data_IF_871478859463
#
_entry.id   IF_871478859463
#
_cell.length_a   1.000
_cell.length_b   1.000
_cell.length_c   1.000
_cell.angle_alpha   90.00
_cell.angle_beta   90.00
_cell.angle_gamma   90.00
#
_symmetry.space_group_name_H-M   'P 1'
#
loop_
_entity.id
_entity.type
_entity.pdbx_description
1 polymer ?
#
# COMPACT_ATOMS: atom_id res chain seq x y z
N UNK A 1 -24.54 81.93 5.32
CA UNK A 1 -23.15 81.15 5.13
C UNK A 1 -23.16 79.34 5.36
N UNK A 2 -23.17 78.98 4.45
CA UNK A 2 -22.83 77.78 4.76
C UNK A 2 -21.96 77.11 4.51
N UNK A 3 -21.14 76.24 5.41
CA UNK A 3 -19.94 75.60 5.09
C UNK A 3 -19.77 74.08 4.41
N UNK A 4 -19.46 74.00 3.67
CA UNK A 4 -19.41 72.49 2.90
C UNK A 4 -18.13 71.77 3.85
N UNK A 5 -18.42 70.90 4.30
CA UNK A 5 -17.79 70.09 4.88
C UNK A 5 -17.50 68.29 3.85
N UNK A 6 -15.93 68.96 3.19
CA UNK A 6 -16.02 67.51 2.24
C UNK A 6 -15.29 66.23 2.82
N UNK A 7 -16.25 64.90 3.16
CA UNK A 7 -15.83 64.04 3.81
C UNK A 7 -14.72 63.27 2.59
N UNK A 8 -13.78 63.19 2.41
CA UNK A 8 -12.41 62.20 1.58
C UNK A 8 -12.42 60.92 2.68
N UNK A 9 -13.49 59.80 1.61
CA UNK A 9 -13.51 58.74 1.98
C UNK A 9 -12.25 58.03 1.12
N UNK A 10 -11.43 57.69 2.24
CA UNK A 10 -10.15 57.02 1.60
C UNK A 10 -10.59 55.47 1.13
N UNK A 11 -10.38 55.07 0.03
CA UNK A 11 -10.64 53.49 0.15
C UNK A 11 -9.40 52.91 0.08
N UNK A 12 -9.25 52.43 1.26
CA UNK A 12 -7.89 51.03 1.31
C UNK A 12 -8.40 49.96 0.39
N UNK A 13 -8.01 50.13 -0.39
CA UNK A 13 -8.07 48.56 -1.57
C UNK A 13 -7.11 47.98 -0.63
N UNK A 14 -7.36 46.84 0.52
CA UNK A 14 -6.76 45.35 0.91
C UNK A 14 -6.17 44.74 -0.27
N UNK A 15 -5.41 44.74 -1.13
CA UNK A 15 -4.66 43.78 -1.87
C UNK A 15 -4.38 42.65 -0.81
N UNK A 16 -5.81 41.59 -1.14
CA UNK A 16 -5.11 40.37 -0.74
C UNK A 16 -4.35 39.79 -1.66
N UNK A 17 -2.97 39.89 -1.04
CA UNK A 17 -1.99 39.01 -1.68
C UNK A 17 -2.17 37.58 -1.86
N UNK A 18 -3.27 36.85 -2.75
CA UNK A 18 -3.30 35.31 -2.97
C UNK A 18 -2.14 34.85 -3.43
N UNK A 19 -1.49 34.36 -2.28
CA UNK A 19 0.07 33.57 -2.37
C UNK A 19 -0.50 32.35 -2.85
N UNK A 20 0.21 32.75 -4.53
CA UNK A 20 -0.19 31.52 -5.96
C UNK A 20 -0.15 29.92 -5.14
N UNK A 21 -1.51 29.25 -6.10
CA UNK A 21 -2.16 28.27 -5.66
C UNK A 21 -0.61 26.83 -5.79
N UNK A 22 -0.37 26.42 -4.88
CA UNK A 22 0.40 25.13 -4.93
C UNK A 22 0.41 24.77 -6.51
N UNK A 23 1.72 24.50 -7.14
CA UNK A 23 1.84 23.99 -8.35
C UNK A 23 2.00 22.01 -8.11
N UNK A 24 1.47 21.69 -9.08
CA UNK A 24 1.68 20.18 -8.98
C UNK A 24 3.23 19.26 -8.86
N UNK A 25 4.17 20.51 -9.46
CA UNK A 25 5.53 20.16 -8.90
C UNK A 25 5.91 20.23 -7.72
N UNK A 26 5.70 21.39 -7.99
CA UNK A 26 6.30 22.19 -6.71
C UNK A 26 5.87 20.70 -5.10
N UNK A 27 4.59 20.76 -5.20
CA UNK A 27 3.51 19.75 -4.33
C UNK A 27 4.80 18.56 -4.74
N UNK A 28 4.86 17.56 -5.67
CA UNK A 28 5.75 16.92 -5.69
C UNK A 28 7.39 16.86 -5.49
N UNK A 29 8.08 17.91 -5.53
CA UNK A 29 9.35 17.96 -4.63
C UNK A 29 9.33 17.91 -3.13
N UNK A 30 8.07 18.89 -2.88
CA UNK A 30 7.90 18.96 -1.07
C UNK A 30 7.63 17.69 -0.56
N UNK A 31 6.71 16.96 -1.66
CA UNK A 31 6.57 15.41 -0.99
C UNK A 31 7.54 14.56 -1.13
N UNK A 32 8.71 14.67 -1.96
CA UNK A 32 10.14 14.17 -2.43
C UNK A 32 10.83 14.30 -1.36
N UNK A 33 10.94 15.50 -0.82
CA UNK A 33 11.40 15.89 -0.03
C UNK A 33 11.35 15.05 1.75
N UNK A 34 10.19 15.58 1.93
CA UNK A 34 9.38 15.33 2.66
C UNK A 34 9.22 13.51 3.43
N UNK A 35 9.01 12.96 1.92
CA UNK A 35 9.13 11.57 2.32
C UNK A 35 10.65 10.44 2.56
N UNK A 36 11.51 11.13 2.10
CA UNK A 36 13.08 11.14 2.68
C UNK A 36 13.21 11.61 4.09
N UNK A 37 12.84 12.81 4.71
CA UNK A 37 12.86 13.25 5.51
C UNK A 37 12.07 11.67 7.01
N UNK A 38 11.00 11.50 6.28
CA UNK A 38 10.06 10.70 7.35
C UNK A 38 10.73 9.29 7.32
N UNK A 39 11.35 8.53 6.30
CA UNK A 39 11.93 7.39 5.54
C UNK A 39 13.22 7.85 6.70
N UNK A 40 14.00 8.84 6.82
CA UNK A 40 15.34 8.81 7.91
C UNK A 40 15.27 9.15 9.26
N UNK A 41 13.74 9.26 9.14
CA UNK A 41 12.93 9.37 11.01
C UNK A 41 12.64 8.71 11.65
N UNK A 42 12.32 7.23 10.66
CA UNK A 42 12.21 6.20 11.03
C UNK A 42 13.34 5.12 11.03
N UNK A 43 14.67 5.24 11.01
CA UNK A 43 15.88 4.42 11.77
C UNK A 43 15.90 3.76 13.19
N UNK A 44 15.98 2.68 12.85
CA UNK A 44 16.58 2.07 14.27
C UNK A 44 17.70 1.11 13.97
N UNK A 45 18.12 0.99 14.57
CA UNK A 45 19.52 -0.08 15.14
C UNK A 45 18.87 -1.31 15.40
N UNK A 46 19.65 -2.41 14.78
CA UNK A 46 19.06 -3.79 15.60
C UNK A 46 20.31 -4.13 16.47
N UNK A 47 20.08 -4.98 17.01
CA UNK A 47 21.02 -5.87 18.16
C UNK A 47 22.27 -6.12 17.58
N UNK A 48 22.30 -6.19 16.08
CA UNK A 48 23.34 -6.98 15.27
C UNK A 48 24.41 -5.98 14.55
N UNK A 49 23.33 -4.95 14.61
CA UNK A 49 24.17 -3.30 14.36
C UNK A 49 23.47 -3.16 12.63
N UNK A 50 22.03 -4.11 12.48
CA UNK A 50 21.88 -4.11 11.12
C UNK A 50 20.89 -2.80 11.03
N UNK A 51 20.80 -1.64 9.85
CA UNK A 51 20.18 -0.29 10.06
C UNK A 51 18.57 -1.04 9.61
N UNK A 52 17.65 -0.97 10.63
CA UNK A 52 15.89 -1.01 10.07
C UNK A 52 14.99 0.34 9.64
N UNK A 53 14.48 0.24 8.93
CA UNK A 53 13.38 1.30 8.56
C UNK A 53 12.34 0.84 9.42
N UNK A 54 11.65 1.67 10.35
CA UNK A 54 10.76 1.25 10.95
C UNK A 54 9.08 2.10 10.09
N UNK A 55 7.93 1.39 10.27
CA UNK A 55 6.76 1.96 9.43
C UNK A 55 6.38 3.66 9.79
N UNK A 56 6.83 4.03 11.07
CA UNK A 56 6.73 5.47 11.27
C UNK A 56 7.93 6.30 11.84
N UNK A 57 8.25 7.43 11.83
CA UNK A 57 9.53 8.07 12.86
C UNK A 57 9.08 8.26 14.16
N UNK A 58 7.97 8.32 14.88
CA UNK A 58 7.16 8.30 16.12
C UNK A 58 7.42 7.98 16.80
N UNK A 59 8.11 6.30 16.60
CA UNK A 59 8.39 5.20 17.01
C UNK A 59 7.36 4.17 17.88
N UNK A 60 6.06 4.46 17.37
CA UNK A 60 4.79 3.38 17.40
C UNK A 60 5.08 2.17 17.28
N UNK A 61 5.67 1.80 15.92
CA UNK A 61 6.05 0.36 15.27
C UNK A 61 7.66 0.46 15.06
N UNK A 62 8.13 0.16 16.13
CA UNK A 62 9.08 -0.27 16.95
C UNK A 62 9.78 -1.54 16.19
N UNK A 63 9.78 -2.04 15.13
CA UNK A 63 10.29 -3.13 14.39
C UNK A 63 10.39 -2.89 12.84
N UNK A 64 11.34 -3.83 11.85
CA UNK A 64 11.07 -3.57 10.44
C UNK A 64 10.26 -5.07 9.82
N UNK A 65 9.03 -4.27 9.52
CA UNK A 65 7.33 -4.56 8.82
C UNK A 65 7.76 -5.06 7.69
N UNK A 66 7.74 -6.06 7.20
CA UNK A 66 7.63 -6.57 5.54
C UNK A 66 6.93 -5.47 4.68
N UNK A 67 5.73 -5.35 5.08
CA UNK A 67 4.80 -4.93 3.96
C UNK A 67 5.48 -3.31 4.08
N UNK A 68 5.82 -2.76 5.54
CA UNK A 68 5.75 -1.62 5.45
C UNK A 68 7.21 -0.81 4.52
N UNK A 69 8.51 -1.93 4.69
CA UNK A 69 9.77 -1.45 3.90
C UNK A 69 9.62 -1.74 2.66
N UNK A 70 8.84 -2.82 1.97
CA UNK A 70 8.63 -2.73 0.69
C UNK A 70 8.12 -1.16 0.06
N UNK A 71 6.93 -0.72 0.82
CA UNK A 71 6.35 0.23 0.21
C UNK A 71 7.58 1.73 0.41
N UNK A 72 8.27 1.42 1.60
CA UNK A 72 9.42 2.38 1.72
C UNK A 72 10.20 2.22 0.44
N UNK A 73 10.69 0.97 0.08
CA UNK A 73 11.82 0.86 -1.09
C UNK A 73 10.99 1.04 -2.44
N UNK A 74 9.57 0.77 -2.66
CA UNK A 74 8.94 1.19 -3.98
C UNK A 74 8.96 3.01 -4.02
N UNK A 75 8.31 3.83 -3.33
CA UNK A 75 7.73 4.92 -3.24
C UNK A 75 9.28 5.82 -2.89
N UNK A 76 10.16 5.53 -2.40
CA UNK A 76 11.34 6.77 -2.09
C UNK A 76 12.72 5.68 -2.27
N UNK A 77 13.00 4.95 -2.84
CA UNK A 77 14.16 3.88 -3.06
C UNK A 77 15.50 4.68 -2.82
N UNK A 78 15.48 6.28 -3.21
CA UNK A 78 17.08 7.34 -2.93
C UNK A 78 16.84 7.37 -0.95
N UNK A 79 16.42 6.78 -0.25
CA UNK A 79 16.09 6.97 0.74
C UNK A 79 17.40 5.64 2.13
N UNK A 80 17.29 4.54 1.10
CA UNK A 80 17.61 3.31 1.59
C UNK A 80 19.03 3.12 0.36
N UNK A 81 19.61 3.18 1.10
CA UNK A 81 21.23 2.67 0.55
C UNK A 81 20.71 1.06 -0.24
N UNK A 82 21.32 0.24 -1.47
CA UNK A 82 21.31 -1.04 -1.98
C UNK A 82 21.82 -1.96 -0.77
N UNK A 83 22.87 -1.56 -0.17
CA UNK A 83 23.43 -2.60 0.98
C UNK A 83 22.38 -2.32 2.42
N UNK A 84 21.88 -1.32 2.53
CA UNK A 84 20.86 -1.05 3.33
C UNK A 84 19.35 -2.12 3.21
N UNK A 85 19.00 -2.01 1.83
CA UNK A 85 18.11 -2.47 1.70
C UNK A 85 18.38 -4.41 1.32
N UNK A 86 19.49 -4.88 1.38
CA UNK A 86 19.51 -5.95 1.48
C UNK A 86 19.78 -6.39 2.66
N UNK A 87 20.52 -5.86 3.72
CA UNK A 87 20.90 -5.89 5.12
C UNK A 87 19.19 -5.99 6.27
N UNK A 88 18.45 -5.36 5.73
CA UNK A 88 16.69 -5.50 5.89
C UNK A 88 16.06 -6.50 5.42
N UNK A 89 16.33 -7.15 3.84
CA UNK A 89 15.80 -8.46 3.08
C UNK A 89 16.44 -9.32 3.97
N UNK A 90 17.89 -9.77 4.24
CA UNK A 90 18.41 -10.41 5.19
C UNK A 90 17.66 -10.53 6.53
N UNK A 91 17.76 -9.42 7.25
CA UNK A 91 17.10 -9.47 8.65
C UNK A 91 15.61 -10.22 8.60
N UNK A 92 14.87 -9.67 7.53
CA UNK A 92 13.44 -10.69 7.41
C UNK A 92 13.50 -12.19 7.06
N UNK A 93 14.51 -12.39 6.36
CA UNK A 93 14.26 -14.03 5.70
C UNK A 93 15.05 -14.75 6.63
N UNK A 94 15.89 -14.20 7.80
CA UNK A 94 16.26 -15.39 8.47
C UNK A 94 15.02 -16.29 9.47
N UNK A 95 13.93 -15.12 9.94
CA UNK A 95 12.88 -15.20 10.21
C UNK A 95 11.87 -15.81 9.61
N UNK A 96 11.98 -16.82 8.83
CA UNK A 96 11.48 -17.37 8.08
C UNK A 96 11.39 -19.10 8.81
N UNK A 97 9.91 -19.47 8.88
CA UNK A 97 9.78 -20.83 9.76
C UNK A 97 10.47 -22.02 9.07
N UNK A 98 10.69 -23.26 9.37
CA UNK A 98 10.18 -24.47 8.44
C UNK A 98 9.21 -24.76 7.47
N UNK A 99 8.03 -24.12 8.18
CA UNK A 99 7.03 -24.44 7.23
C UNK A 99 6.71 -23.75 5.91
N UNK A 100 7.56 -22.63 6.05
CA UNK A 100 7.88 -21.60 5.01
C UNK A 100 7.17 -19.74 5.36
N UNK A 101 6.45 -20.42 6.75
CA UNK A 101 5.80 -18.81 6.91
C UNK A 101 6.62 -17.98 6.62
N UNK A 102 6.36 -16.70 6.53
CA UNK A 102 7.01 -15.58 6.68
C UNK A 102 6.74 -14.62 7.88
N UNK A 103 7.87 -13.69 8.48
CA UNK A 103 7.68 -12.67 9.62
C UNK A 103 6.25 -11.80 9.12
N UNK A 104 5.73 -11.23 9.75
CA UNK A 104 5.34 -10.10 9.69
C UNK A 104 5.91 -9.06 9.79
N UNK A 105 6.84 -8.99 11.17
CA UNK A 105 8.00 -8.22 11.40
C UNK A 105 9.30 -8.70 12.09
N UNK A 106 10.11 -8.37 12.19
CA UNK A 106 11.37 -8.60 13.18
C UNK A 106 11.62 -7.81 13.95
N UNK A 107 11.28 -7.58 14.98
CA UNK A 107 12.04 -6.70 16.17
C UNK A 107 13.65 -6.45 15.99
N UNK A 108 13.78 -5.51 16.70
CA UNK A 108 15.18 -5.07 16.73
C UNK A 108 16.17 -5.82 17.27
N UNK A 109 15.82 -6.94 18.37
CA UNK A 109 16.24 -7.79 18.72
C UNK A 109 16.42 -9.13 18.08
N UNK A 110 16.25 -9.21 17.01
CA UNK A 110 15.86 -10.45 16.12
C UNK A 110 14.69 -11.27 16.32
N UNK A 111 13.92 -10.71 17.37
CA UNK A 111 12.45 -11.75 17.47
C UNK A 111 11.47 -11.39 16.05
N UNK A 112 11.91 -12.79 15.37
CA UNK A 112 10.62 -12.72 14.34
C UNK A 112 8.91 -12.85 14.61
N UNK A 113 8.01 -12.27 14.89
CA UNK A 113 6.54 -11.51 15.05
C UNK A 113 5.93 -12.04 13.69
N UNK A 114 4.84 -13.06 13.57
CA UNK A 114 4.17 -13.54 12.38
C UNK A 114 2.91 -12.83 12.44
N UNK A 115 2.32 -12.96 13.60
CA UNK A 115 0.37 -12.53 13.41
C UNK A 115 0.72 -11.17 13.93
N UNK A 116 -0.05 -10.17 12.69
CA UNK A 116 -0.48 -8.90 13.12
C UNK A 116 -0.95 -8.97 14.73
N UNK A 117 -0.86 -7.41 14.99
CA UNK A 117 -1.32 -7.48 16.37
C UNK A 117 0.18 -6.92 17.29
N UNK A 118 0.20 -6.26 18.59
CA UNK A 118 1.03 -6.33 19.59
C UNK A 118 2.06 -7.73 20.06
N UNK A 119 2.78 -7.69 20.16
CA UNK A 119 3.32 -9.01 20.83
C UNK A 119 2.67 -9.56 21.82
N UNK A 120 2.84 -10.71 21.79
CA UNK A 120 2.24 -11.85 22.63
C UNK A 120 0.31 -11.71 22.62
N UNK A 121 -0.01 -11.06 21.74
CA UNK A 121 -1.52 -10.61 21.45
C UNK A 121 -2.04 -10.22 20.26
N UNK A 122 -1.03 -11.66 19.38
CA UNK A 122 -1.50 -11.68 18.03
C UNK A 122 -3.02 -11.69 17.43
N UNK A 123 -3.29 -11.18 16.26
CA UNK A 123 -4.57 -11.11 15.73
C UNK A 123 -5.04 -12.09 14.95
N UNK A 124 -5.32 -13.23 15.52
CA UNK A 124 -6.02 -14.57 14.37
C UNK A 124 -5.08 -15.59 14.85
N UNK A 125 -5.09 -17.09 14.20
CA UNK A 125 -4.54 -17.89 14.38
C UNK A 125 -3.31 -18.55 13.64
N UNK A 126 -2.89 -17.73 12.64
CA UNK A 126 -2.30 -17.89 11.40
C UNK A 126 -1.17 -16.93 11.21
N UNK A 127 -0.28 -16.75 10.91
CA UNK A 127 0.83 -15.94 9.76
C UNK A 127 -0.24 -14.94 8.67
N UNK A 128 -0.50 -13.10 8.29
CA UNK A 128 -0.67 -12.94 7.42
C UNK A 128 -0.63 -13.60 6.09
N UNK A 129 -1.35 -13.39 5.31
CA UNK A 129 -1.40 -13.71 3.90
C UNK A 129 -0.54 -13.41 2.79
N UNK A 130 -0.67 -12.01 3.23
CA UNK A 130 0.29 -11.25 2.24
C UNK A 130 2.25 -10.93 2.28
N UNK A 131 2.15 -11.68 3.59
CA UNK A 131 4.07 -11.42 3.61
C UNK A 131 4.74 -11.86 3.03
N UNK A 132 4.26 -13.76 2.25
CA UNK A 132 5.48 -14.27 1.14
C UNK A 132 5.53 -13.49 0.00
N UNK A 133 4.13 -13.08 -0.61
CA UNK A 133 4.50 -11.93 -1.56
C UNK A 133 5.21 -11.20 -1.42
N UNK A 134 5.15 -10.24 -0.44
CA UNK A 134 6.25 -8.66 -0.24
C UNK A 134 7.52 -9.20 0.09
N UNK A 135 7.84 -10.58 0.87
CA UNK A 135 8.86 -10.86 0.76
C UNK A 135 9.68 -11.19 -0.94
N UNK A 136 8.82 -11.83 -1.14
CA UNK A 136 9.67 -12.00 -3.05
C UNK A 136 9.60 -10.68 -4.44
N UNK A 137 8.48 -9.85 -3.69
CA UNK A 137 8.39 -8.42 -4.47
C UNK A 137 9.69 -7.66 -4.29
N UNK A 138 9.65 -7.63 -2.43
CA UNK A 138 10.86 -7.26 -2.20
C UNK A 138 12.62 -7.48 -2.51
N UNK A 139 12.54 -8.79 -2.49
CA UNK A 139 13.78 -9.34 -3.83
C UNK A 139 13.86 -9.17 -5.16
N UNK A 140 12.81 -8.95 -5.76
CA UNK A 140 12.72 -8.49 -7.06
C UNK A 140 12.94 -7.45 -7.51
N UNK A 141 12.65 -6.16 -6.56
CA UNK A 141 12.71 -4.83 -6.50
C UNK A 141 14.34 -4.27 -6.26
N UNK A 142 15.03 -5.25 -5.11
CA UNK A 142 16.07 -5.17 -4.81
C UNK A 142 16.89 -5.50 -6.13
N UNK A 143 16.68 -6.69 -7.07
CA UNK A 143 17.51 -7.14 -7.76
C UNK A 143 16.99 -6.37 -9.20
N UNK A 144 16.14 -5.68 -9.64
CA UNK A 144 15.93 -4.83 -10.52
C UNK A 144 16.67 -3.38 -10.66
N UNK A 145 16.79 -2.72 -9.60
CA UNK A 145 17.64 -1.73 -8.87
C UNK A 145 18.84 -1.89 -8.99
N UNK A 146 19.56 -3.18 -8.55
CA UNK A 146 20.86 -3.45 -8.57
C UNK A 146 21.45 -4.06 -10.38
N UNK A 147 20.13 -4.34 -10.88
CA UNK A 147 20.79 -5.21 -12.42
C UNK A 147 21.02 -6.31 -12.62
N UNK A 148 20.82 -7.43 -11.08
CA UNK A 148 21.28 -8.92 -11.07
C UNK A 148 20.70 -9.60 -10.13
N UNK A 149 20.27 -11.03 -9.88
CA UNK A 149 19.18 -11.88 -9.17
C UNK A 149 20.35 -12.44 -8.51
N UNK A 150 21.35 -12.23 -7.85
CA UNK A 150 22.08 -12.85 -7.02
C UNK A 150 21.29 -13.28 -5.90
N UNK A 151 21.02 -12.21 -5.18
CA UNK A 151 19.94 -12.24 -3.98
C UNK A 151 19.07 -13.26 -4.40
N UNK A 152 18.29 -13.01 -5.38
CA UNK A 152 17.32 -13.92 -5.07
C UNK A 152 17.51 -15.78 -5.72
N UNK A 153 18.61 -15.67 -6.15
CA UNK A 153 19.43 -17.08 -6.24
C UNK A 153 19.97 -17.55 -4.83
N UNK A 154 20.30 -16.78 -3.87
CA UNK A 154 20.59 -17.09 -2.75
C UNK A 154 19.36 -17.81 -1.62
N UNK A 155 18.27 -17.54 -1.56
CA UNK A 155 17.78 -17.06 -0.83
C UNK A 155 16.05 -18.07 -1.64
N UNK A 156 16.21 -18.30 -2.50
CA UNK A 156 15.38 -19.27 -4.02
C UNK A 156 14.13 -19.92 -3.32
N UNK A 157 14.70 -20.86 -2.44
CA UNK A 157 14.27 -21.95 -2.14
C UNK A 157 12.97 -21.70 -0.52
N UNK A 158 13.83 -20.58 -0.25
CA UNK A 158 13.19 -19.86 0.95
C UNK A 158 11.98 -19.31 0.45
N UNK A 159 11.96 -18.71 -0.70
CA UNK A 159 11.13 -17.36 -0.99
C UNK A 159 10.16 -18.74 -1.86
N UNK A 160 9.98 -19.52 -2.59
CA UNK A 160 9.56 -20.20 -3.00
C UNK A 160 8.47 -21.01 -1.91
N UNK A 161 9.41 -21.39 -1.08
CA UNK A 161 8.24 -22.00 -0.06
C UNK A 161 7.82 -21.36 0.59
N UNK A 162 7.86 -19.97 0.79
CA UNK A 162 7.11 -19.00 1.49
C UNK A 162 5.92 -19.02 0.60
N UNK A 163 5.78 -18.81 -0.88
CA UNK A 163 5.13 -18.57 -1.51
C UNK A 163 4.32 -19.87 -1.53
N UNK A 164 4.29 -20.73 -1.20
CA UNK A 164 3.38 -22.21 -0.74
C UNK A 164 3.13 -22.35 0.26
N UNK A 165 3.47 -21.77 1.79
CA UNK A 165 2.74 -21.63 2.82
C UNK A 165 1.05 -21.06 2.71
N UNK A 166 0.82 -19.95 2.43
CA UNK A 166 -0.84 -19.41 2.65
C UNK A 166 -1.23 -20.36 1.55
N UNK A 167 -2.43 -20.77 2.54
CA UNK A 167 -3.51 -21.60 1.81
C UNK A 167 -4.04 -20.79 0.95
N UNK A 168 -4.30 -21.97 -0.45
CA UNK A 168 -5.29 -21.13 -1.75
C UNK A 168 -6.23 -22.73 -2.11
N UNK A 169 -7.40 -21.63 -2.87
CA UNK A 169 -8.84 -22.69 -3.09
C UNK A 169 -8.42 -23.64 -4.34
N UNK A 170 -9.21 -24.32 -4.94
CA UNK A 170 -8.67 -25.54 -6.05
C UNK A 170 -8.31 -24.55 -7.10
N UNK A 171 -8.47 -22.97 -7.54
CA UNK A 171 -8.75 -22.07 -8.52
C UNK A 171 -7.28 -21.15 -8.50
N UNK A 172 -6.46 -21.38 -7.19
CA UNK A 172 -5.18 -20.89 -6.54
C UNK A 172 -5.29 -19.45 -6.32
N UNK A 173 -6.25 -19.09 -5.72
CA UNK A 173 -6.80 -17.84 -5.06
C UNK A 173 -6.03 -18.03 -3.59
N UNK A 174 -5.43 -17.13 -3.21
CA UNK A 174 -5.53 -16.95 -1.43
C UNK A 174 -6.88 -17.16 -0.80
N UNK A 175 -7.03 -18.25 0.37
CA UNK A 175 -8.30 -18.11 1.38
C UNK A 175 -8.20 -18.65 2.12
N UNK A 176 -9.36 -18.30 3.04
CA UNK A 176 -9.10 -17.79 4.75
C UNK A 176 -10.53 -18.17 5.36
N UNK A 177 -10.54 -19.75 5.70
CA UNK A 177 -11.48 -20.28 6.60
C UNK A 177 -12.40 -19.43 7.43
N UNK A 178 -13.99 -19.41 6.90
CA UNK A 178 -14.38 -18.55 7.68
C UNK A 178 -14.27 -18.89 9.30
N UNK A 179 -14.49 -20.09 9.58
CA UNK A 179 -14.23 -20.04 11.06
C UNK A 179 -12.90 -20.81 11.92
N UNK A 180 -11.66 -19.80 10.77
CA UNK A 180 -10.15 -19.85 11.87
C UNK A 180 -10.08 -18.44 10.76
N UNK A 181 -10.39 -16.73 11.17
CA UNK A 181 -10.56 -15.90 10.18
C UNK A 181 -8.92 -15.29 11.23
N UNK A 182 -8.14 -14.68 10.09
CA UNK A 182 -6.93 -13.92 9.99
C UNK A 182 -6.51 -12.91 9.32
N UNK A 183 -5.29 -12.19 9.45
CA UNK A 183 -4.94 -11.52 8.35
C UNK A 183 -4.91 -11.78 7.12
N UNK A 184 -6.54 -11.19 6.33
CA UNK A 184 -5.41 -10.84 4.77
C UNK A 184 -4.84 -10.42 4.03
N UNK A 185 -4.19 -8.98 4.51
CA UNK A 185 -3.53 -8.09 4.11
C UNK A 185 -3.29 -6.74 5.45
N UNK A 186 -1.89 -7.10 5.54
CA UNK A 186 -1.45 -6.09 6.83
C UNK A 186 -2.46 -4.66 7.23
N UNK A 187 -3.10 -3.90 5.91
CA UNK A 187 -3.17 -2.49 6.40
C UNK A 187 -4.91 -2.89 6.20
N UNK A 188 -5.39 -4.43 6.79
CA UNK A 188 -6.66 -4.83 6.80
C UNK A 188 -6.47 -5.54 7.94
N UNK A 189 -5.51 -6.04 8.44
CA UNK A 189 -5.16 -6.88 9.61
C UNK A 189 -6.26 -6.81 11.12
N UNK A 190 -7.23 -6.21 10.84
CA UNK A 190 -8.45 -5.88 11.73
C UNK A 190 -9.51 -6.60 11.09
N UNK A 191 -9.52 -6.85 10.17
CA UNK A 191 -10.75 -6.71 9.16
C UNK A 191 -10.50 -8.34 8.80
N UNK A 192 -11.67 -9.10 8.78
CA UNK A 192 -11.76 -10.50 8.89
C UNK A 192 -12.23 -10.67 7.31
N UNK A 193 -11.90 -10.89 6.41
CA UNK A 193 -12.04 -11.38 5.22
C UNK A 193 -12.17 -12.67 5.13
N UNK A 194 -13.11 -13.30 4.09
CA UNK A 194 -12.68 -14.76 4.25
C UNK A 194 -13.30 -15.46 3.00
N UNK A 195 -13.35 -16.72 2.78
CA UNK A 195 -13.02 -16.92 1.33
C UNK A 195 -11.93 -17.02 0.51
N UNK A 196 -12.17 -17.02 -0.74
CA UNK A 196 -11.11 -16.69 -1.67
C UNK A 196 -10.66 -15.05 -1.10
N UNK A 197 -9.97 -14.12 -1.32
CA UNK A 197 -9.40 -12.75 -1.01
C UNK A 197 -8.97 -12.51 -2.27
N UNK A 198 -9.11 -11.08 -2.40
CA UNK A 198 -9.07 -10.25 -3.42
C UNK A 198 -7.94 -9.88 -3.94
N UNK A 199 -7.17 -8.91 -2.67
CA UNK A 199 -6.09 -8.36 -2.81
C UNK A 199 -4.78 -8.69 -2.24
N UNK A 200 -4.60 -9.92 -1.32
CA UNK A 200 -3.84 -10.96 -1.43
C UNK A 200 -3.60 -11.61 -2.40
N UNK A 201 -4.70 -12.09 -3.27
CA UNK A 201 -4.80 -12.99 -4.60
C UNK A 201 -3.79 -12.00 -5.99
N UNK A 202 -4.18 -10.88 -5.60
CA UNK A 202 -3.38 -9.73 -6.82
C UNK A 202 -1.63 -9.99 -5.88
N UNK A 203 -1.89 -9.56 -4.92
CA UNK A 203 0.07 -10.00 -4.87
C UNK A 203 0.60 -10.81 -4.63
N UNK A 204 -0.19 -11.96 -4.47
CA UNK A 204 0.36 -13.24 -5.06
C UNK A 204 0.83 -13.83 -6.30
N UNK A 205 0.07 -12.86 -7.57
CA UNK A 205 0.02 -12.82 -9.02
C UNK A 205 1.44 -12.32 -9.22
N UNK A 206 1.82 -11.02 -8.72
CA UNK A 206 2.63 -10.27 -8.90
C UNK A 206 3.77 -11.24 -8.63
N UNK A 207 3.67 -11.70 -7.34
CA UNK A 207 5.03 -12.62 -6.87
C UNK A 207 5.61 -13.35 -7.42
N UNK A 208 4.18 -14.35 -8.16
CA UNK A 208 4.27 -15.17 -8.88
C UNK A 208 5.15 -15.08 -10.72
N UNK A 209 4.77 -13.90 -11.48
CA UNK A 209 5.37 -13.16 -11.85
C UNK A 209 6.27 -12.57 -12.05
N UNK A 210 6.99 -12.30 -10.97
CA UNK A 210 8.39 -11.65 -10.30
C UNK A 210 9.24 -13.09 -10.39
N UNK A 211 8.96 -14.32 -9.59
CA UNK A 211 9.61 -15.51 -9.59
C UNK A 211 9.77 -15.81 -11.06
N UNK A 212 8.60 -15.87 -11.90
CA UNK A 212 8.74 -16.02 -13.25
C UNK A 212 9.89 -15.28 -14.09
N UNK A 213 10.04 -14.05 -13.99
CA UNK A 213 11.02 -13.02 -14.90
C UNK A 213 12.44 -13.74 -13.88
N UNK A 214 12.73 -13.79 -12.87
CA UNK A 214 13.85 -13.94 -11.93
C UNK A 214 14.35 -15.70 -11.93
N UNK A 215 13.56 -16.51 -12.48
CA UNK A 215 13.41 -17.85 -12.91
C UNK A 215 14.30 -17.85 -14.23
N UNK A 216 13.45 -17.22 -15.05
CA UNK A 216 13.93 -16.62 -16.26
C UNK A 216 15.60 -16.61 -17.15
N UNK A 217 15.53 -15.27 -16.14
CA UNK A 217 17.04 -14.28 -16.52
C UNK A 217 18.11 -15.42 -15.51
N UNK A 218 17.68 -16.17 -14.55
CA UNK A 218 18.91 -16.97 -13.61
C UNK A 218 19.04 -18.51 -14.81
N UNK A 219 18.53 -18.88 -15.89
CA UNK A 219 18.17 -20.01 -16.36
C UNK A 219 17.30 -20.60 -16.36
N UNK A 220 16.40 -20.46 -15.62
CA UNK A 220 15.70 -21.80 -15.38
C UNK A 220 14.55 -21.98 -15.45
N UNK A 221 14.11 -22.16 -17.17
CA UNK A 221 13.31 -21.85 -17.94
C UNK A 221 11.96 -22.56 -17.54
N UNK A 222 12.14 -24.03 -17.23
CA UNK A 222 11.13 -24.90 -17.20
C UNK A 222 10.38 -23.93 -15.66
N UNK A 223 10.96 -23.84 -14.51
CA UNK A 223 10.63 -23.39 -13.32
C UNK A 223 9.86 -21.66 -13.44
N UNK A 224 10.30 -20.96 -14.61
CA UNK A 224 9.61 -19.66 -15.21
C UNK A 224 7.79 -19.82 -15.56
N UNK A 225 8.08 -20.92 -16.16
CA UNK A 225 7.05 -21.21 -16.74
C UNK A 225 5.79 -21.58 -15.74
N UNK A 226 6.11 -22.61 -14.89
CA UNK A 226 5.67 -22.95 -13.82
C UNK A 226 5.26 -21.81 -13.19
N UNK A 227 5.49 -21.24 -12.64
CA UNK A 227 5.57 -20.01 -11.80
C UNK A 227 4.50 -18.69 -12.99
N UNK A 228 4.43 -19.25 -14.22
CA UNK A 228 4.01 -18.00 -15.30
C UNK A 228 2.92 -18.48 -15.33
N UNK A 229 2.36 -20.08 -15.14
CA UNK A 229 0.97 -20.52 -15.20
C UNK A 229 0.40 -20.10 -14.25
N UNK A 230 0.57 -20.60 -13.53
CA UNK A 230 0.29 -20.49 -11.38
C UNK A 230 -0.17 -18.77 -11.86
N UNK A 231 0.61 -17.77 -12.16
CA UNK A 231 -0.20 -16.35 -12.25
C UNK A 231 -1.00 -16.29 -13.38
N UNK A 232 -1.05 -17.22 -14.28
CA UNK A 232 -2.14 -17.34 -15.24
C UNK A 232 -3.37 -17.68 -14.93
N UNK A 233 -3.67 -18.70 -13.80
CA UNK A 233 -4.65 -19.30 -13.14
C UNK A 233 -5.17 -18.49 -12.06
N UNK A 234 -4.43 -17.55 -11.64
CA UNK A 234 -4.82 -16.47 -10.38
C UNK A 234 -5.62 -15.46 -11.16
N UNK A 235 -5.35 -14.82 -12.70
CA UNK A 235 -5.66 -13.94 -13.28
C UNK A 235 -6.88 -14.67 -13.67
N UNK A 236 -7.00 -15.32 -14.64
CA UNK A 236 -8.20 -15.92 -15.28
C UNK A 236 -9.51 -16.75 -13.63
N UNK A 237 -8.97 -16.73 -12.99
CA UNK A 237 -9.62 -17.07 -11.10
C UNK A 237 -10.47 -15.86 -10.84
N UNK A 238 -9.57 -14.46 -11.04
CA UNK A 238 -10.02 -13.27 -10.00
C UNK A 238 -11.84 -13.04 -10.74
N UNK A 239 -12.22 -13.16 -11.53
CA UNK A 239 -13.16 -13.20 -11.89
C UNK A 239 -14.40 -13.16 -11.19
N UNK A 240 -14.01 -13.96 -10.03
CA UNK A 240 -14.84 -14.28 -8.89
C UNK A 240 -16.00 -12.80 -8.30
N UNK A 241 -14.54 -12.36 -8.48
CA UNK A 241 -14.62 -10.92 -7.33
C UNK A 241 -15.58 -10.27 -7.97
N UNK A 242 -15.45 -10.08 -9.36
CA UNK A 242 -15.87 -8.77 -10.42
C UNK A 242 -17.61 -8.68 -10.12
N UNK A 243 -17.72 -7.60 -9.71
CA UNK A 243 -19.25 -6.97 -9.56
C UNK A 243 -19.89 -6.43 -10.90
N UNK A 244 -20.09 -6.87 -11.83
CA UNK A 244 -19.99 -6.04 -13.10
C UNK A 244 -21.39 -5.16 -13.13
N UNK A 245 -22.33 -5.54 -12.05
CA UNK A 245 -23.34 -4.14 -12.02
C UNK A 245 -22.47 -2.97 -11.70
N UNK A 246 -21.75 -2.61 -10.70
CA UNK A 246 -20.84 -1.62 -10.05
C UNK A 246 -19.48 -1.69 -11.04
N UNK A 247 -18.95 -2.14 -11.53
CA UNK A 247 -17.60 -2.13 -12.16
C UNK A 247 -16.49 -2.22 -11.54
N UNK A 248 -16.73 -3.18 -10.11
CA UNK A 248 -15.77 -3.35 -8.98
C UNK A 248 -15.62 -4.63 -8.81
N UNK A 249 -14.50 -4.63 -8.12
CA UNK A 249 -14.10 -5.82 -7.50
C UNK A 249 -14.51 -5.89 -6.09
N UNK A 250 -14.95 -6.96 -5.54
CA UNK A 250 -15.01 -7.40 -4.10
C UNK A 250 -14.27 -8.00 -3.47
N UNK A 251 -13.89 -7.49 -2.03
CA UNK A 251 -12.62 -8.08 -1.05
C UNK A 251 -12.60 -9.06 -1.16
N UNK A 252 -14.13 -9.96 -1.56
CA UNK A 252 -13.58 -11.24 -0.84
C UNK A 252 -14.94 -12.07 -1.08
N UNK A 253 -15.43 -13.55 -1.27
CA UNK A 253 -16.21 -14.63 -1.75
C UNK A 253 -17.27 -14.97 -0.37
N UNK A 254 -17.17 -14.66 1.04
CA UNK A 254 -17.88 -15.32 1.77
C UNK A 254 -17.93 -13.90 3.25
N UNK A 255 -16.90 -14.04 4.27
CA UNK A 255 -17.14 -12.41 5.09
C UNK A 255 -16.37 -11.21 4.45
N UNK A 256 -16.89 -10.02 4.96
CA UNK A 256 -16.82 -8.88 4.35
C UNK A 256 -16.14 -8.84 2.41
N UNK A 257 -17.29 -9.41 2.05
CA UNK A 257 -17.92 -9.27 0.57
C UNK A 257 -17.88 -8.07 -0.07
N UNK A 258 -18.11 -6.91 0.17
CA UNK A 258 -18.04 -5.83 -0.07
C UNK A 258 -17.06 -5.14 -1.43
N UNK A 259 -17.65 -4.85 -1.78
CA UNK A 259 -16.72 -3.75 -2.47
C UNK A 259 -15.60 -2.79 -2.29
N UNK A 260 -14.56 -3.88 -2.81
CA UNK A 260 -12.92 -3.08 -2.20
C UNK A 260 -12.59 -2.14 -2.92
N UNK A 261 -12.70 -0.95 -2.39
CA UNK A 261 -11.72 0.13 -3.50
C UNK A 261 -10.59 0.78 -3.52
N UNK A 262 -9.75 -0.25 -2.68
CA UNK A 262 -8.37 -0.42 -2.51
C UNK A 262 -8.06 -1.60 -3.34
N UNK A 263 -8.91 -2.64 -3.85
CA UNK A 263 -8.12 -4.21 -4.32
C UNK A 263 -8.67 -3.63 -5.81
N UNK A 264 -9.78 -2.78 -5.83
CA UNK A 264 -9.73 -2.50 -7.65
C UNK A 264 -9.02 -1.37 -7.77
N UNK A 265 -8.52 -0.77 -6.89
CA UNK A 265 -7.67 0.37 -7.66
C UNK A 265 -6.11 -0.26 -8.02
N UNK A 266 -5.66 -1.31 -6.74
CA UNK A 266 -4.44 -2.11 -6.97
C UNK A 266 -5.14 -2.78 -8.02
N UNK A 267 -5.63 -3.55 -8.17
CA UNK A 267 -5.88 -4.60 -9.52
C UNK A 267 -5.55 -3.61 -10.66
N UNK A 268 -6.04 -2.25 -11.09
CA UNK A 268 -5.50 -1.71 -12.04
C UNK A 268 -4.12 -0.93 -12.20
N UNK A 269 -3.46 -0.79 -11.10
CA UNK A 269 -2.08 -0.32 -10.36
C UNK A 269 -1.00 -1.19 -11.30
N UNK A 270 -1.36 -2.60 -10.65
CA UNK A 270 -0.50 -3.82 -11.03
C UNK A 270 -0.78 -4.13 -12.20
N UNK A 271 -1.37 -3.92 -13.53
CA UNK A 271 -1.75 -4.27 -14.50
C UNK A 271 -2.37 -5.43 -14.13
N UNK A 272 -2.97 -6.10 -13.64
CA UNK A 272 -3.56 -7.54 -13.33
C UNK A 272 -5.25 -6.64 -14.00
N UNK A 273 -6.22 -5.63 -13.75
CA UNK A 273 -7.10 -5.25 -14.34
C UNK A 273 -7.25 -5.50 -16.29
N UNK A 274 -8.05 -5.95 -16.64
CA UNK A 274 -8.35 -5.48 -17.93
C UNK A 274 -8.68 -4.44 -18.52
N UNK A 275 -8.18 -3.98 -19.69
CA UNK A 275 -9.12 -2.93 -20.58
C UNK A 275 -9.91 -2.05 -19.66
N UNK A 276 -11.23 -3.30 -19.82
CA UNK A 276 -12.74 -2.73 -19.82
C UNK A 276 -12.59 -2.62 -18.10
N UNK A 277 -12.37 -3.66 -17.86
CA UNK A 277 -12.59 -3.41 -15.99
C UNK A 277 -11.73 -2.64 -15.66
N UNK A 278 -10.34 -2.13 -15.99
CA UNK A 278 -10.00 -0.61 -15.82
C UNK A 278 -10.52 0.21 -16.14
N UNK A 279 -11.25 0.85 -17.30
CA UNK A 279 -12.24 1.91 -17.50
C UNK A 279 -13.30 1.99 -16.48
N UNK A 280 -13.71 1.04 -16.20
CA UNK A 280 -15.24 1.02 -14.98
C UNK A 280 -14.41 1.14 -13.54
N UNK A 281 -13.36 0.46 -13.37
CA UNK A 281 -13.32 1.08 -12.03
C UNK A 281 -12.44 2.35 -11.94
N UNK A 282 -12.15 3.32 -13.52
CA UNK A 282 -11.79 4.55 -13.04
C UNK A 282 -13.02 5.57 -13.26
N UNK A 283 -14.16 5.15 -13.56
CA UNK A 283 -15.11 5.67 -14.02
C UNK A 283 -16.04 5.80 -12.50
N UNK A 284 -15.89 4.62 -11.51
CA UNK A 284 -16.34 4.36 -10.35
C UNK A 284 -15.90 5.35 -9.76
N UNK A 285 -14.45 5.43 -9.80
CA UNK A 285 -13.48 5.98 -8.32
C UNK A 285 -13.58 7.79 -8.56
N UNK A 286 -13.56 8.08 -10.30
CA UNK A 286 -13.88 9.12 -10.24
C UNK A 286 -15.15 9.81 -10.08
N UNK A 287 -16.67 8.72 -10.43
CA UNK A 287 -18.19 9.64 -9.90
C UNK A 287 -18.28 9.76 -8.44
N UNK A 288 -17.52 8.69 -7.22
CA UNK A 288 -17.68 8.80 -6.33
C UNK A 288 -16.72 9.33 -5.54
N UNK A 289 -15.60 10.18 -5.93
CA UNK A 289 -14.11 11.02 -5.83
C UNK A 289 -14.99 11.28 -4.40
N UNK A 290 -15.78 12.66 -4.34
CA UNK A 290 -16.18 13.39 -3.19
C UNK A 290 -16.23 12.03 -1.88
N UNK A 291 -17.01 11.69 -2.14
CA UNK A 291 -17.22 10.56 -0.84
C UNK A 291 -16.00 9.23 -0.79
N UNK A 292 -15.24 9.49 -1.08
CA UNK A 292 -14.08 8.25 -1.17
C UNK A 292 -13.08 9.03 -0.64
N UNK A 293 -12.87 10.18 -0.52
CA UNK A 293 -11.51 11.42 -0.58
C UNK A 293 -12.28 11.88 0.73
N UNK A 294 -10.74 12.13 1.60
CA UNK A 294 -10.84 13.25 2.83
C UNK A 294 -9.58 13.60 2.40
N UNK A 295 -9.51 15.17 1.72
CA UNK A 295 -8.17 15.72 1.14
C UNK A 295 -6.91 14.41 0.62
N UNK A 296 -7.60 13.94 -0.49
CA UNK A 296 -6.50 12.95 -1.17
C UNK A 296 -6.60 11.52 -0.62
N UNK A 297 -6.70 11.07 0.97
CA UNK A 297 -6.72 10.10 0.92
C UNK A 297 -7.89 9.62 1.30
N UNK A 298 -7.45 8.07 0.91
CA UNK A 298 -8.57 7.11 0.42
C UNK A 298 -9.40 6.54 1.22
N UNK A 299 -10.78 6.41 1.44
CA UNK A 299 -11.01 5.18 2.09
C UNK A 299 -11.29 3.82 1.48
N UNK A 300 -11.23 2.68 2.56
CA UNK A 300 -10.91 1.29 1.85
C UNK A 300 -12.78 0.82 1.06
N UNK A 301 -13.53 1.07 1.97
CA UNK A 301 -15.18 0.47 1.29
C UNK A 301 -15.64 1.67 0.66
N UNK A 302 -16.76 1.16 -0.08
CA UNK A 302 -17.70 2.10 -1.00
C UNK A 302 -18.46 3.34 -0.22
N UNK A 303 -19.19 4.19 -0.93
CA UNK A 303 -19.29 5.18 0.44
C UNK A 303 -20.84 4.86 0.99
N UNK A 304 -20.13 5.09 2.41
CA UNK A 304 -21.88 4.61 3.43
C UNK A 304 -21.43 2.79 3.72
N UNK A 305 -20.66 2.29 3.13
CA UNK A 305 -20.64 0.79 3.61
C UNK A 305 -19.39 0.70 4.94
N UNK A 306 -19.05 -0.39 5.54
CA UNK A 306 -18.07 -0.83 6.44
C UNK A 306 -18.16 -2.14 6.59
N UNK A 307 -17.22 -2.66 6.85
CA UNK A 307 -16.78 -4.19 6.55
C UNK A 307 -17.79 -4.77 8.67
N UNK A 308 -18.13 -5.85 7.48
CA UNK A 308 -19.53 -6.90 8.44
C UNK A 308 -18.63 -7.20 9.24
N UNK A 309 -16.93 -7.64 9.47
CA UNK A 309 -16.78 -8.74 10.35
C UNK A 309 -15.46 -8.32 10.60
N UNK A 310 -15.15 -7.99 11.63
CA UNK A 310 -13.47 -7.89 12.02
C UNK A 310 -13.77 -6.77 13.61
N UNK A 311 -12.85 -6.90 14.56
CA UNK A 311 -12.38 -6.05 15.77
C UNK A 311 -12.34 -4.41 15.21
N UNK A 312 -11.98 -3.76 14.38
CA UNK A 312 -12.64 -2.23 14.85
C UNK A 312 -13.33 -1.92 14.06
N UNK A 313 -13.84 -1.45 15.09
CA UNK A 313 -15.43 -0.71 15.01
C UNK A 313 -15.89 0.68 14.06
N UNK A 314 -16.97 0.43 12.99
CA UNK A 314 -16.98 1.31 12.12
C UNK A 314 -16.47 3.25 12.58
N UNK A 315 -16.30 3.69 11.86
CA UNK A 315 -15.91 5.44 11.56
C UNK A 315 -14.26 5.10 12.23
N UNK A 316 -13.78 4.15 12.28
CA UNK A 316 -11.85 3.99 12.92
C UNK A 316 -11.22 3.60 12.12
N UNK A 317 -9.76 3.59 12.31
CA UNK A 317 -8.63 3.31 11.31
C UNK A 317 -9.16 2.15 9.83
N UNK A 318 -9.05 1.11 10.04
CA UNK A 318 -9.56 0.37 8.69
C UNK A 318 -10.49 0.04 8.83
N UNK A 319 -11.61 0.29 9.32
CA UNK A 319 -13.23 0.50 9.08
C UNK A 319 -13.75 1.73 8.92
N UNK A 320 -13.34 2.80 8.02
CA UNK A 320 -13.95 3.97 7.75
C UNK A 320 -12.87 4.82 7.67
N UNK A 321 -11.82 4.70 8.10
CA UNK A 321 -10.48 5.91 7.75
C UNK A 321 -10.13 5.44 6.52
N UNK A 322 -9.40 7.27 6.17
CA UNK A 322 -8.92 7.31 5.03
C UNK A 322 -7.76 7.29 5.44
N UNK A 323 -6.86 6.59 4.03
CA UNK A 323 -5.47 6.09 4.32
C UNK A 323 -4.50 7.34 2.65
N UNK A 324 -3.77 7.32 3.03
CA UNK A 324 -2.20 8.29 1.92
C UNK A 324 -2.39 7.32 1.12
N UNK A 325 -1.63 5.96 1.54
CA UNK A 325 -1.14 4.64 0.94
C UNK A 325 -1.91 4.32 0.28
N UNK A 326 -2.68 4.32 -0.33
CA UNK A 326 -3.53 3.88 -1.55
C UNK A 326 -3.47 4.54 -2.41
N UNK A 327 -3.31 5.92 -2.18
CA UNK A 327 -3.20 7.24 -2.72
C UNK A 327 -2.53 6.98 -4.60
N UNK A 328 -1.62 6.91 -4.44
CA UNK A 328 -0.77 6.36 -5.72
C UNK A 328 -1.78 5.00 -6.62
N UNK A 329 -2.19 4.16 -5.90
CA UNK A 329 -3.07 3.09 -6.82
C UNK A 329 -4.39 3.97 -7.37
N UNK A 330 -5.21 4.89 -6.70
CA UNK A 330 -6.19 5.83 -7.23
C UNK A 330 -5.35 6.43 -8.07
N UNK A 331 -4.41 6.96 -8.19
CA UNK A 331 -3.83 8.67 -8.85
C UNK A 331 -3.79 7.91 -10.11
N UNK A 332 -2.90 6.89 -10.26
CA UNK A 332 -2.31 6.24 -11.85
C UNK A 332 -4.07 5.15 -12.14
N UNK A 333 -5.17 4.79 -11.78
CA UNK A 333 -6.24 4.53 -12.26
C UNK A 333 -7.07 6.16 -12.69
N UNK A 334 -7.30 6.82 -11.75
CA UNK A 334 -8.16 7.86 -12.61
C UNK A 334 -7.43 9.02 -13.45
N UNK A 335 -6.20 9.08 -13.17
CA UNK A 335 -5.41 9.60 -14.07
C UNK A 335 -5.31 9.22 -15.66
N UNK A 336 -5.50 7.81 -15.84
CA UNK A 336 -5.78 7.46 -17.19
C UNK A 336 -6.98 8.18 -17.85
N UNK A 337 -8.19 8.85 -17.57
CA UNK A 337 -9.49 9.22 -17.39
C UNK A 337 -9.43 10.66 -17.09
N UNK A 338 -8.79 11.39 -16.26
CA UNK A 338 -8.98 12.41 -15.78
C UNK A 338 -7.85 13.18 -15.10
N UNK A 339 -6.73 13.17 -15.49
CA UNK A 339 -5.60 13.89 -15.67
C UNK A 339 -5.51 15.25 -14.45
N UNK A 340 -6.35 15.91 -14.73
CA UNK A 340 -6.96 16.93 -13.96
C UNK A 340 -7.60 16.93 -13.10
N UNK A 341 -8.32 16.26 -12.40
CA UNK A 341 -9.18 15.49 -11.75
C UNK A 341 -7.23 14.75 -10.12
N UNK A 342 -7.11 14.20 -11.12
CA UNK A 342 -5.95 13.42 -10.14
C UNK A 342 -4.68 14.25 -9.96
N UNK A 343 -4.27 15.79 -10.23
CA UNK A 343 -3.43 16.67 -10.10
C UNK A 343 -3.98 17.10 -9.23
N UNK A 344 -5.15 17.96 -9.11
CA UNK A 344 -5.48 18.43 -8.06
C UNK A 344 -5.71 17.63 -7.23
N UNK A 345 -6.47 16.67 -6.73
CA UNK A 345 -6.43 15.52 -5.76
C UNK A 345 -4.82 15.41 -5.15
N UNK A 346 -4.02 14.85 -6.12
CA UNK A 346 -2.63 15.18 -5.68
C UNK A 346 -2.13 16.61 -4.81
N UNK A 347 -2.16 17.47 -5.28
CA UNK A 347 -2.42 19.05 -4.40
C UNK A 347 -2.77 19.26 -3.38
N UNK A 348 -4.26 18.34 -3.53
CA UNK A 348 -5.00 18.45 -1.65
C UNK A 348 -4.03 17.66 -0.81
N UNK A 349 -3.67 16.92 -0.98
CA UNK A 349 -3.12 15.95 -0.13
C UNK A 349 -1.74 16.28 0.64
N UNK A 350 -1.47 16.73 -0.38
CA UNK A 350 0.43 17.35 -0.35
C UNK A 350 -0.13 18.81 0.75
N UNK A 351 -0.90 19.71 0.16
CA UNK A 351 -1.37 20.76 1.32
C UNK A 351 -1.93 20.35 2.61
N UNK A 352 -2.70 19.50 2.99
CA UNK A 352 -3.29 18.64 3.92
C UNK A 352 -2.28 18.05 4.54
N UNK A 353 -0.68 17.44 3.94
CA UNK A 353 0.13 16.90 4.63
C UNK A 353 1.16 18.19 5.34
N UNK A 354 1.18 18.87 4.72
CA UNK A 354 1.70 20.56 5.09
C UNK A 354 0.89 21.02 6.18
N UNK A 355 -0.76 20.70 6.74
CA UNK A 355 -1.42 21.80 7.17
C UNK A 355 -1.44 20.79 9.08
N UNK A 356 -1.07 19.35 8.79
CA UNK A 356 -1.69 18.18 9.65
C UNK A 356 -0.77 17.23 9.91
N UNK A 357 0.44 17.00 8.63
CA UNK A 357 1.77 16.10 9.30
C UNK A 357 0.60 14.96 8.32
N UNK A 358 2.06 14.11 8.12
CA UNK A 358 1.94 12.56 7.48
C UNK A 358 1.53 11.54 8.12
N UNK A 359 0.20 11.05 8.47
CA UNK A 359 0.04 10.17 9.53
C UNK A 359 -0.84 8.99 9.01
N UNK A 360 -0.92 7.75 9.57
CA UNK A 360 -0.79 6.60 8.78
C UNK A 360 -2.67 6.69 8.60
N UNK A 361 -3.45 7.08 9.39
CA UNK A 361 -5.06 7.26 8.86
C UNK A 361 -5.22 8.64 9.46
N UNK A 362 -6.56 8.75 8.53
CA UNK A 362 -7.21 10.19 9.01
C UNK A 362 -8.94 9.78 8.90
N UNK A 363 -9.78 10.66 9.94
CA UNK A 363 -11.29 10.72 9.95
C UNK A 363 -11.69 11.88 10.43
N UNK A 364 -12.41 12.70 9.48
CA UNK A 364 -12.07 14.38 10.45
C UNK A 364 -11.07 15.23 10.67
N UNK A 365 -11.26 15.38 11.97
CA UNK A 365 -9.97 15.76 12.66
C UNK A 365 -8.96 14.65 13.47
N UNK A 366 -9.58 13.84 13.45
CA UNK A 366 -8.86 12.52 13.79
C UNK A 366 -7.82 12.13 13.21
N UNK A 367 -6.51 11.69 13.76
CA UNK A 367 -5.70 11.16 13.00
C UNK A 367 -4.39 10.31 13.90
N UNK A 368 -3.91 9.29 13.64
CA UNK A 368 -3.00 8.51 14.30
C UNK A 368 -1.86 8.24 13.51
N UNK A 369 -0.45 8.30 14.37
CA UNK A 369 0.53 7.67 14.14
C UNK A 369 1.48 8.79 13.47
N UNK A 370 2.04 9.39 13.82
CA UNK A 370 2.12 10.66 12.74
C UNK A 370 4.04 10.30 12.36
N UNK A 371 4.35 10.94 11.07
CA UNK A 371 5.36 10.50 10.38
C UNK A 371 5.16 8.95 9.58
N UNK A 372 4.01 8.82 9.23
CA UNK A 372 4.09 7.10 8.99
C UNK A 372 4.47 6.88 7.66
N UNK A 373 5.40 6.12 7.23
CA UNK A 373 6.59 6.19 6.23
C UNK A 373 5.70 5.96 4.87
N UNK A 374 4.71 4.63 4.75
CA UNK A 374 3.55 4.18 3.13
C UNK A 374 3.42 5.11 2.95
N UNK A 375 2.23 6.47 3.60
CA UNK A 375 1.60 7.69 3.47
C UNK A 375 2.47 8.63 3.10
N UNK A 376 3.80 8.50 2.85
CA UNK A 376 4.32 9.34 2.73
C UNK A 376 5.05 8.70 1.25
N UNK A 377 5.50 8.12 1.53
CA UNK A 377 6.63 7.07 -0.05
C UNK A 377 5.21 6.66 -1.16
N UNK A 378 4.49 5.83 -0.77
CA UNK A 378 3.24 5.82 -1.69
C UNK A 378 2.47 6.27 -3.10
N UNK A 379 2.30 7.68 -2.37
CA UNK A 379 2.08 8.68 -3.70
C UNK A 379 3.14 8.69 -4.86
N UNK A 380 4.36 8.88 -4.21
CA UNK A 380 5.20 8.82 -5.29
C UNK A 380 5.31 7.64 -6.05
N UNK A 381 5.22 6.78 -5.43
CA UNK A 381 5.38 5.39 -6.31
C UNK A 381 4.21 5.43 -7.91
N UNK A 382 3.18 6.42 -7.64
CA UNK A 382 2.49 6.09 -8.10
C UNK A 382 2.71 7.14 -9.16
N UNK A 383 3.31 8.56 -8.61
CA UNK A 383 3.69 9.44 -10.11
C UNK A 383 4.60 8.67 -10.56
N UNK A 384 5.51 8.06 -10.27
CA UNK A 384 6.37 7.68 -11.11
C UNK A 384 6.32 6.47 -12.21
N UNK A 385 5.19 5.29 -11.94
CA UNK A 385 4.61 5.03 -12.61
C UNK A 385 3.85 5.38 -13.89
N UNK A 386 3.63 6.60 -13.74
CA UNK A 386 3.37 7.11 -15.08
C UNK A 386 4.66 7.95 -16.27
N UNK A 387 5.93 7.65 -15.29
CA UNK A 387 6.92 8.13 -16.58
C UNK A 387 7.22 10.14 -16.24
N UNK A 388 7.94 10.10 -16.39
CA UNK A 388 8.48 12.06 -16.15
C UNK A 388 7.71 12.40 -17.55
#
# INVERSE_FOLDING_TARGET
>A
MWRFLFFLIAFFLARCDYAPAMTFEEAKLWLEGEALRVAKGSILSAHDGTILYTPDGSAHYRALWTRDFYYLLEGCPQAVSLEEAEACFRYLIRGQREDGAMPDRVQADGLAVYLPGPVGQGIGNLPAMDNPAFMVKLVYLIGTIQGNWSLYEEFREGLQKGLDFPKKNPEGLLWIDPQNPHSPYGFTDTIFKTGALLFSSILQWEAYRAVAEMESETGHSSRSTDYAKRADQIKAALQVFWNDREGMFHAATQDCNQIDIWGSAYAVYSGLANEEQAKRIAAYLRAHHAALMQKGQLRHCAPGEYWQRGLTPKDQYQNGGHWATPFGWWFVTVHAIDPELARRTFIELVEDFQERGIHEWVLGNRFAVPDYVASACQPLAGLDRLGP
#
